data_IF_535104320438
#
_entry.id   IF_535104320438
#
_cell.length_a   1.000
_cell.length_b   1.000
_cell.length_c   1.000
_cell.angle_alpha   90.00
_cell.angle_beta   90.00
_cell.angle_gamma   90.00
#
_symmetry.space_group_name_H-M   'P 1'
#
loop_
_entity.id
_entity.type
_entity.pdbx_description
1 polymer ?
#
# COMPACT_ATOMS: atom_id res chain seq x y z
N UNK A 1 24.25 -42.76 8.89
CA UNK A 1 22.98 -41.66 9.07
C UNK A 1 22.00 -42.57 9.07
N UNK A 2 21.56 -43.88 9.54
CA UNK A 2 20.34 -44.12 9.22
C UNK A 2 19.90 -44.94 10.39
N UNK A 3 20.08 -44.26 11.63
CA UNK A 3 19.86 -44.35 12.93
C UNK A 3 19.61 -42.89 13.72
N UNK A 4 19.47 -42.10 13.11
CA UNK A 4 19.57 -40.60 13.93
C UNK A 4 17.96 -40.53 13.50
N UNK A 5 17.36 -40.89 12.15
CA UNK A 5 15.79 -40.90 11.90
C UNK A 5 15.17 -41.58 12.90
N UNK A 6 15.34 -42.52 13.82
CA UNK A 6 14.66 -43.05 14.33
C UNK A 6 14.11 -42.41 15.83
N UNK A 7 15.18 -41.93 16.60
CA UNK A 7 14.81 -40.98 17.39
C UNK A 7 13.73 -39.49 17.59
N UNK A 8 14.15 -39.46 16.47
CA UNK A 8 12.83 -37.68 16.46
C UNK A 8 11.46 -38.60 16.04
N UNK A 9 11.47 -39.02 15.14
CA UNK A 9 9.78 -39.71 15.04
C UNK A 9 9.28 -40.11 16.52
N UNK A 10 9.92 -40.06 17.52
CA UNK A 10 9.48 -41.17 18.82
C UNK A 10 8.96 -39.74 20.00
N UNK A 11 9.26 -38.90 19.27
CA UNK A 11 9.36 -37.13 20.38
C UNK A 11 8.23 -36.43 20.21
N UNK A 12 8.05 -37.02 18.47
CA UNK A 12 6.62 -36.24 18.24
C UNK A 12 4.99 -36.80 18.73
N UNK A 13 5.44 -37.78 19.77
CA UNK A 13 3.91 -38.81 19.83
C UNK A 13 3.76 -38.67 21.35
N UNK A 14 4.01 -37.77 21.81
CA UNK A 14 3.87 -37.49 23.54
C UNK A 14 2.57 -36.63 23.68
N UNK A 15 2.03 -35.97 23.19
CA UNK A 15 1.20 -34.65 23.42
C UNK A 15 0.05 -34.23 22.94
N UNK A 16 -0.75 -35.68 22.81
CA UNK A 16 -1.90 -35.66 22.03
C UNK A 16 -2.80 -36.37 23.20
N UNK A 17 -3.21 -36.01 24.47
CA UNK A 17 -4.24 -36.90 25.27
C UNK A 17 -4.56 -36.29 26.58
N UNK A 18 -5.05 -35.24 26.72
CA UNK A 18 -5.91 -34.88 28.18
C UNK A 18 -6.84 -34.16 27.76
N UNK A 19 -7.83 -35.35 27.60
CA UNK A 19 -9.53 -34.57 27.47
C UNK A 19 -9.59 -35.80 29.01
N UNK A 20 -10.68 -34.53 29.51
CA UNK A 20 -11.62 -35.06 30.36
C UNK A 20 -11.10 -35.65 32.34
N UNK A 21 -11.44 -34.80 33.36
CA UNK A 21 -12.10 -35.11 34.57
C UNK A 21 -12.97 -34.03 34.98
N UNK A 22 -14.41 -34.35 35.04
CA UNK A 22 -15.29 -33.86 35.89
C UNK A 22 -14.95 -34.06 37.25
N UNK A 23 -14.96 -33.12 38.26
CA UNK A 23 -15.57 -33.24 39.36
C UNK A 23 -15.35 -31.90 40.12
N UNK A 24 -17.15 -31.82 40.48
CA UNK A 24 -17.69 -31.16 41.96
C UNK A 24 -18.04 -29.82 42.09
N UNK A 25 -19.50 -29.31 41.64
CA UNK A 25 -19.95 -28.74 42.48
C UNK A 25 -19.12 -28.26 43.81
N UNK A 26 -19.25 -27.03 44.23
CA UNK A 26 -18.73 -26.01 45.38
C UNK A 26 -20.04 -24.72 45.24
N UNK A 27 -21.12 -25.21 46.26
CA UNK A 27 -22.06 -23.95 46.50
C UNK A 27 -21.29 -23.25 47.65
N UNK A 28 -21.18 -22.36 47.90
CA UNK A 28 -20.64 -21.96 49.11
C UNK A 28 -20.22 -20.09 49.23
N UNK A 29 -20.80 -19.15 48.51
CA UNK A 29 -21.26 -17.91 49.50
C UNK A 29 -19.77 -17.12 49.84
N UNK A 30 -19.40 -15.89 49.08
CA UNK A 30 -18.65 -14.94 49.25
C UNK A 30 -18.82 -13.65 48.25
N UNK A 31 -20.22 -12.98 48.86
CA UNK A 31 -20.01 -11.33 48.37
C UNK A 31 -18.71 -10.77 47.86
N UNK A 32 -18.51 -10.81 46.65
CA UNK A 32 -17.93 -9.34 45.47
C UNK A 32 -18.87 -8.79 44.59
N UNK A 33 -19.82 -7.82 45.08
CA UNK A 33 -20.49 -7.43 43.82
C UNK A 33 -19.82 -6.20 43.39
N UNK A 34 -18.79 -6.93 42.37
CA UNK A 34 -18.45 -5.95 41.25
C UNK A 34 -18.61 -6.06 39.71
N UNK A 35 -19.78 -5.63 38.85
CA UNK A 35 -19.59 -6.11 37.93
C UNK A 35 -18.01 -5.92 37.16
N UNK A 36 -17.08 -7.09 37.08
CA UNK A 36 -16.70 -6.89 36.05
C UNK A 36 -16.83 -7.20 34.63
N UNK A 37 -17.00 -5.91 34.20
CA UNK A 37 -17.27 -5.70 32.78
C UNK A 37 -16.11 -6.77 32.14
N UNK A 38 -16.19 -7.19 31.60
CA UNK A 38 -16.01 -8.51 31.06
C UNK A 38 -14.46 -7.55 29.82
N UNK A 39 -12.89 -8.04 30.46
CA UNK A 39 -12.24 -7.41 29.85
C UNK A 39 -12.31 -7.62 28.34
N UNK A 40 -11.79 -6.31 27.83
CA UNK A 40 -11.45 -6.38 26.20
C UNK A 40 -10.19 -6.90 26.00
N UNK A 41 -9.16 -7.23 27.08
CA UNK A 41 -7.50 -7.25 27.06
C UNK A 41 -7.26 -8.27 26.02
N UNK A 42 -6.60 -8.31 24.97
CA UNK A 42 -6.66 -9.34 24.03
C UNK A 42 -5.92 -9.07 22.67
N UNK A 43 -5.49 -10.05 21.82
CA UNK A 43 -5.15 -9.90 20.82
C UNK A 43 -6.25 -10.56 19.78
N UNK A 44 -6.30 -9.91 18.71
CA UNK A 44 -7.61 -9.90 17.59
C UNK A 44 -6.81 -9.75 16.69
N UNK A 45 -8.14 -10.16 15.68
CA UNK A 45 -7.26 -10.47 14.02
C UNK A 45 -8.94 -10.72 13.16
N UNK A 46 -8.59 -9.45 12.16
CA UNK A 46 -9.66 -9.49 11.05
C UNK A 46 -8.93 -9.84 9.60
N UNK A 47 -10.19 -10.05 9.29
CA UNK A 47 -9.74 -10.45 7.39
C UNK A 47 -10.40 -9.89 6.37
N UNK A 48 -10.24 -9.16 5.46
CA UNK A 48 -11.01 -8.69 4.02
C UNK A 48 -10.21 -9.39 3.12
N UNK A 49 -10.76 -10.11 2.03
CA UNK A 49 -10.21 -10.73 0.92
C UNK A 49 -10.89 -10.63 -0.87
N UNK A 50 -10.33 -10.69 -1.66
CA UNK A 50 -10.47 -10.41 -2.84
C UNK A 50 -11.52 -11.46 -3.28
N UNK A 51 -12.97 -11.18 -3.66
CA UNK A 51 -13.61 -12.21 -3.87
C UNK A 51 -14.65 -12.40 -3.54
N UNK A 52 -14.93 -11.56 -2.11
CA UNK A 52 -15.46 -11.99 -1.17
C UNK A 52 -16.71 -11.75 -1.30
N UNK A 53 -17.79 -10.67 -1.75
CA UNK A 53 -18.93 -9.89 -2.44
C UNK A 53 -19.34 -11.19 -3.50
N UNK A 54 -18.64 -11.88 -4.05
CA UNK A 54 -18.50 -12.70 -5.11
C UNK A 54 -18.80 -13.69 -4.76
N UNK A 55 -18.47 -14.43 -3.43
CA UNK A 55 -18.67 -15.64 -2.51
C UNK A 55 -17.79 -15.96 -2.54
N UNK A 56 -16.52 -15.99 -3.03
CA UNK A 56 -14.94 -16.39 -3.05
C UNK A 56 -14.76 -16.61 -1.38
N UNK A 57 -14.35 -18.19 -1.30
CA UNK A 57 -13.76 -17.93 0.04
C UNK A 57 -12.24 -17.49 0.43
N UNK A 58 -12.24 -17.35 1.78
CA UNK A 58 -10.49 -16.94 1.93
C UNK A 58 -9.33 -17.53 1.33
N UNK A 59 -9.67 -19.13 1.38
CA UNK A 59 -8.82 -19.53 0.94
C UNK A 59 -8.53 -19.71 -0.42
N UNK A 60 -9.38 -19.91 -1.39
CA UNK A 60 -9.50 -19.58 -2.55
C UNK A 60 -8.89 -18.13 -3.31
N UNK A 61 -8.85 -17.14 -2.19
CA UNK A 61 -8.39 -16.09 -2.97
C UNK A 61 -7.15 -15.52 -3.51
N UNK A 62 -7.05 -14.39 -3.74
CA UNK A 62 -5.10 -14.47 -4.73
C UNK A 62 -4.70 -13.40 -3.88
N UNK A 63 -5.60 -12.81 -2.70
CA UNK A 63 -5.06 -11.29 -2.16
C UNK A 63 -6.11 -11.22 -0.74
N UNK A 64 -5.38 -10.86 0.06
CA UNK A 64 -6.21 -10.62 0.89
C UNK A 64 -5.44 -9.33 2.29
N UNK A 65 -5.66 -8.75 3.02
CA UNK A 65 -5.71 -8.13 4.38
C UNK A 65 -5.85 -8.82 5.67
N UNK A 66 -5.31 -8.93 6.40
CA UNK A 66 -5.36 -8.89 8.02
C UNK A 66 -5.30 -7.59 8.98
N UNK A 67 -6.15 -7.17 9.61
CA UNK A 67 -5.59 -6.32 10.90
C UNK A 67 -5.24 -7.06 12.37
N UNK A 68 -4.45 -6.72 12.85
CA UNK A 68 -4.01 -7.30 14.12
C UNK A 68 -4.43 -5.90 14.95
N UNK A 69 -5.36 -6.23 16.24
CA UNK A 69 -5.43 -5.11 17.31
C UNK A 69 -5.15 -5.61 18.73
N UNK A 70 -4.11 -5.22 19.23
CA UNK A 70 -3.68 -5.58 20.70
C UNK A 70 -5.16 -4.39 21.37
N UNK A 71 -5.70 -5.18 22.33
CA UNK A 71 -6.75 -4.02 23.09
C UNK A 71 -5.81 -4.19 24.65
N UNK A 72 -6.18 -2.97 25.83
CA UNK A 72 -6.31 -3.11 26.70
C UNK A 72 -7.66 -3.48 27.54
N UNK A 73 -7.86 -3.47 28.89
CA UNK A 73 -9.20 -3.89 29.37
C UNK A 73 -9.99 -3.41 29.35
N UNK A 74 -10.00 -2.42 29.00
CA UNK A 74 -10.79 -0.92 28.48
C UNK A 74 -11.86 -0.95 27.24
N UNK A 75 -10.70 -1.51 26.34
CA UNK A 75 -10.54 -1.60 25.11
C UNK A 75 -9.96 -0.41 23.82
N UNK A 76 -8.70 -0.07 25.12
CA UNK A 76 -8.05 1.36 24.26
C UNK A 76 -7.24 0.02 23.52
N UNK A 77 -6.96 0.45 22.32
CA UNK A 77 -6.01 0.08 21.44
C UNK A 77 -4.77 0.27 21.89
N UNK A 78 -3.89 -0.43 21.98
CA UNK A 78 -2.50 -0.95 22.50
C UNK A 78 -1.62 -0.48 21.52
N UNK A 79 -1.76 -1.51 20.38
CA UNK A 79 -0.94 -1.84 19.21
C UNK A 79 -2.39 -2.26 18.16
N UNK A 80 -1.59 -1.76 16.67
CA UNK A 80 -2.47 -2.10 15.33
C UNK A 80 -1.49 -2.42 14.26
N UNK A 81 -1.53 -3.93 14.37
CA UNK A 81 -0.92 -3.73 12.32
C UNK A 81 -1.49 -4.36 11.05
N UNK A 82 -0.96 -3.48 10.46
CA UNK A 82 -2.14 -3.96 8.67
C UNK A 82 -1.33 -4.92 8.30
N UNK A 83 -1.58 -5.57 7.39
CA UNK A 83 -1.03 -6.46 6.29
C UNK A 83 -1.97 -6.91 5.40
N UNK A 84 -1.29 -6.24 3.95
CA UNK A 84 -2.03 -6.92 2.83
C UNK A 84 -0.86 -8.01 2.23
N UNK A 85 -1.32 -9.30 2.16
CA UNK A 85 -1.19 -9.99 1.13
C UNK A 85 -1.46 -10.46 -0.04
N UNK A 86 -0.33 -10.80 -1.48
CA UNK A 86 -0.33 -11.38 -3.01
C UNK A 86 -0.26 -12.35 -2.80
N UNK A 87 -0.54 -13.21 -3.52
CA UNK A 87 -0.20 -14.58 -4.01
C UNK A 87 0.85 -13.88 -5.51
N UNK A 88 1.98 -14.80 -5.42
CA UNK A 88 2.80 -14.58 -6.43
C UNK A 88 3.46 -15.88 -6.83
N UNK A 89 3.19 -16.66 -7.63
CA UNK A 89 4.20 -17.30 -8.32
C UNK A 89 3.33 -19.13 -6.98
N UNK A 90 2.05 -18.35 -6.81
CA UNK A 90 1.49 -19.85 -5.33
C UNK A 90 1.98 -19.48 -4.35
N UNK A 91 3.08 -18.43 -4.05
CA UNK A 91 3.27 -17.92 -3.05
C UNK A 91 2.98 -16.52 -2.54
N UNK A 92 2.37 -16.46 -0.58
CA UNK A 92 2.08 -15.56 -0.03
C UNK A 92 2.72 -14.63 0.05
N UNK A 93 3.16 -13.51 -0.40
CA UNK A 93 4.04 -12.14 0.03
C UNK A 93 3.08 -11.14 0.30
N UNK A 94 4.11 -10.37 1.31
CA UNK A 94 3.59 -8.78 1.60
C UNK A 94 3.88 -7.91 0.52
N UNK A 95 2.58 -7.56 0.24
CA UNK A 95 2.60 -6.13 -1.05
C UNK A 95 3.42 -5.16 -0.12
N UNK A 96 3.42 -4.83 1.88
CA UNK A 96 4.22 -3.20 2.06
C UNK A 96 5.51 -4.37 1.85
N UNK A 97 5.73 -4.91 1.63
CA UNK A 97 7.13 -5.73 2.20
C UNK A 97 8.39 -4.50 1.55
N UNK A 98 8.54 -4.22 0.57
CA UNK A 98 9.29 -2.91 0.04
C UNK A 98 10.71 -3.32 -0.69
N UNK A 99 10.62 -4.73 -0.37
CA UNK A 99 11.34 -5.57 -1.31
C UNK A 99 11.10 -5.21 -2.79
N UNK A 100 12.38 -4.94 -3.30
CA UNK A 100 12.55 -4.94 -4.96
C UNK A 100 14.56 -4.85 -5.18
N UNK A 101 14.01 -6.52 -6.36
CA UNK A 101 15.12 -6.64 -7.33
C UNK A 101 15.33 -4.99 -8.17
N UNK A 102 16.03 -4.15 -8.51
CA UNK A 102 16.09 -3.24 -8.99
C UNK A 102 17.51 -3.29 -10.37
N UNK A 103 17.45 -3.53 -11.42
CA UNK A 103 18.46 -3.40 -12.27
C UNK A 103 18.40 -2.36 -13.32
N UNK A 104 19.52 -1.71 -13.99
CA UNK A 104 19.86 -0.60 -15.17
C UNK A 104 20.33 -0.89 -15.72
N UNK A 105 19.94 -0.49 -17.46
CA UNK A 105 21.03 -0.51 -18.56
C UNK A 105 20.84 0.51 -19.01
N UNK A 106 22.01 1.33 -18.60
CA UNK A 106 21.91 2.44 -18.92
C UNK A 106 22.52 2.35 -20.61
N UNK A 107 22.32 1.77 -21.84
CA UNK A 107 22.79 1.32 -23.03
C UNK A 107 21.47 1.25 -23.63
N UNK A 108 20.06 1.30 -22.96
CA UNK A 108 19.13 1.87 -24.10
C UNK A 108 18.86 3.05 -23.50
N UNK A 109 17.99 3.55 -24.73
CA UNK A 109 17.69 5.06 -24.55
C UNK A 109 16.13 4.71 -24.14
N UNK A 110 15.06 5.51 -23.27
CA UNK A 110 13.94 5.14 -22.73
C UNK A 110 12.73 5.21 -24.00
N UNK A 111 11.85 4.99 -24.26
CA UNK A 111 11.10 5.11 -25.52
C UNK A 111 9.37 4.93 -24.55
N UNK A 112 8.62 5.49 -25.31
CA UNK A 112 7.61 6.19 -24.43
C UNK A 112 6.61 4.85 -24.97
N UNK A 113 6.01 4.10 -24.27
CA UNK A 113 4.81 3.22 -24.47
C UNK A 113 3.58 3.76 -25.38
N UNK A 114 3.05 2.60 -26.09
CA UNK A 114 1.98 3.08 -26.86
C UNK A 114 0.90 2.86 -25.65
N UNK A 115 0.22 3.83 -25.27
CA UNK A 115 -1.03 3.53 -24.21
C UNK A 115 -2.63 3.15 -24.78
N UNK A 116 -3.63 3.17 -24.27
CA UNK A 116 -5.01 2.65 -24.62
C UNK A 116 -5.06 1.20 -24.56
N UNK A 117 -6.45 0.82 -25.71
CA UNK A 117 -6.99 -0.71 -25.57
C UNK A 117 -5.34 -0.93 -26.34
N UNK A 118 -4.82 -0.90 -27.49
CA UNK A 118 -3.74 -1.61 -28.01
C UNK A 118 -2.40 -1.33 -27.09
N UNK A 119 -2.46 -1.41 -25.87
CA UNK A 119 -1.04 -1.23 -25.26
C UNK A 119 -0.19 -1.96 -26.05
N UNK A 120 1.08 -1.14 -25.85
CA UNK A 120 2.60 -1.62 -26.21
C UNK A 120 3.10 -1.59 -25.29
N UNK A 121 4.43 -1.87 -24.08
CA UNK A 121 5.24 -0.89 -23.74
C UNK A 121 6.09 -0.55 -24.45
N UNK A 122 7.10 0.51 -23.96
CA UNK A 122 8.42 1.03 -24.50
C UNK A 122 9.48 0.24 -23.97
N UNK A 123 10.85 0.80 -24.19
CA UNK A 123 11.87 0.21 -24.22
C UNK A 123 12.29 1.07 -23.04
N UNK A 124 12.25 -0.01 -21.53
CA UNK A 124 12.34 0.62 -20.46
C UNK A 124 14.51 0.46 -19.98
N UNK A 125 14.84 1.57 -19.30
CA UNK A 125 16.51 0.75 -18.76
C UNK A 125 16.16 0.35 -17.83
N UNK A 126 15.00 0.36 -16.95
CA UNK A 126 14.57 -0.34 -15.44
C UNK A 126 14.90 -1.65 -15.57
N UNK A 127 14.82 -2.56 -15.07
CA UNK A 127 14.12 -4.16 -14.89
C UNK A 127 14.21 -4.19 -13.48
N UNK A 128 13.00 -4.13 -13.29
CA UNK A 128 11.67 -3.67 -11.50
C UNK A 128 11.16 -4.97 -10.93
N UNK A 129 11.53 -5.71 -10.51
CA UNK A 129 10.57 -7.22 -10.04
C UNK A 129 10.16 -6.41 -8.23
N UNK A 130 9.28 -6.60 -7.80
CA UNK A 130 8.60 -6.04 -6.67
C UNK A 130 7.34 -6.40 -7.09
N UNK A 131 6.45 -6.82 -5.00
CA UNK A 131 5.16 -6.83 -5.18
C UNK A 131 4.02 -5.85 -5.22
N UNK A 132 4.68 -4.20 -5.58
CA UNK A 132 3.90 -3.22 -5.25
C UNK A 132 4.83 -2.13 -6.05
N UNK A 133 4.44 -1.29 -7.05
CA UNK A 133 4.94 -0.23 -7.82
C UNK A 133 4.56 1.24 -7.46
N UNK A 134 3.94 0.84 -6.78
CA UNK A 134 2.69 2.39 -6.09
C UNK A 134 3.80 3.35 -5.73
N UNK A 135 3.86 4.57 -6.19
CA UNK A 135 4.80 5.17 -5.16
C UNK A 135 6.41 4.86 -5.63
N UNK A 136 6.73 3.76 -6.18
CA UNK A 136 8.06 3.59 -6.38
C UNK A 136 8.84 4.44 -7.29
N UNK A 137 10.42 4.75 -6.51
CA UNK A 137 11.28 5.53 -7.75
C UNK A 137 12.39 4.76 -7.10
N UNK A 138 13.52 4.45 -8.47
CA UNK A 138 14.85 4.15 -8.59
C UNK A 138 15.66 5.27 -9.16
N UNK A 139 16.95 5.38 -8.44
CA UNK A 139 17.62 6.02 -8.97
C UNK A 139 19.34 5.56 -9.57
N UNK A 140 20.42 5.66 -10.20
CA UNK A 140 21.66 5.27 -10.35
C UNK A 140 22.39 6.12 -10.97
N UNK A 141 23.32 5.96 -10.70
CA UNK A 141 24.43 6.83 -11.52
C UNK A 141 25.57 6.27 -11.83
N UNK A 142 26.04 5.94 -13.80
CA UNK A 142 27.32 5.50 -14.10
C UNK A 142 28.74 6.01 -13.72
N UNK A 143 29.17 5.03 -14.11
CA UNK A 143 31.02 5.72 -13.86
C UNK A 143 31.25 6.77 -15.02
N UNK A 144 30.52 7.46 -15.90
CA UNK A 144 30.64 7.88 -16.94
C UNK A 144 29.74 9.20 -16.66
N UNK A 145 29.01 9.36 -15.35
CA UNK A 145 28.11 10.35 -14.76
C UNK A 145 26.86 10.62 -15.57
N UNK A 146 26.41 9.54 -15.94
CA UNK A 146 24.94 9.36 -16.68
C UNK A 146 24.05 8.86 -16.07
N UNK A 147 23.47 9.75 -15.57
CA UNK A 147 21.58 9.73 -14.54
C UNK A 147 20.83 8.71 -15.12
N UNK A 148 20.36 7.42 -14.37
CA UNK A 148 19.20 7.09 -14.80
C UNK A 148 18.04 7.14 -13.49
N UNK A 149 16.78 7.80 -13.60
CA UNK A 149 15.28 7.78 -12.98
C UNK A 149 14.43 7.28 -13.31
N UNK A 150 13.88 6.34 -12.38
CA UNK A 150 12.84 6.10 -12.67
C UNK A 150 11.57 6.49 -11.51
N UNK A 151 10.42 7.17 -11.52
CA UNK A 151 9.14 7.32 -10.84
C UNK A 151 7.95 6.61 -11.36
N UNK A 152 7.64 5.92 -10.72
CA UNK A 152 6.04 5.07 -10.70
C UNK A 152 4.92 6.09 -10.63
N UNK A 153 4.48 6.64 -11.51
CA UNK A 153 3.26 7.63 -11.51
C UNK A 153 1.74 6.63 -10.85
N UNK A 154 1.64 7.76 -9.55
CA UNK A 154 0.44 6.72 -8.75
C UNK A 154 -0.77 7.16 -9.86
N UNK A 155 -1.15 8.15 -10.19
CA UNK A 155 -2.20 8.37 -11.16
C UNK A 155 -2.58 7.79 -12.53
N UNK A 156 -1.58 7.80 -13.66
CA UNK A 156 -1.67 7.44 -14.33
C UNK A 156 -1.09 5.82 -14.19
N UNK A 157 -0.01 5.48 -13.70
CA UNK A 157 0.11 4.05 -13.69
C UNK A 157 1.15 3.52 -14.12
N UNK A 158 2.32 4.47 -14.79
CA UNK A 158 3.52 3.87 -15.68
C UNK A 158 4.46 4.66 -14.99
N UNK A 159 5.46 3.98 -15.77
CA UNK A 159 7.23 4.43 -15.05
C UNK A 159 7.78 5.32 -15.94
N UNK A 160 7.75 6.38 -15.36
CA UNK A 160 8.20 7.77 -16.32
C UNK A 160 9.57 7.41 -16.21
N UNK A 161 10.42 7.38 -17.30
CA UNK A 161 12.21 7.08 -16.92
C UNK A 161 12.58 8.27 -17.14
N UNK A 162 13.53 8.98 -16.97
CA UNK A 162 14.72 9.85 -16.93
C UNK A 162 15.83 9.41 -17.42
N UNK A 163 16.51 10.15 -18.37
CA UNK A 163 18.07 9.96 -18.82
C UNK A 163 18.86 11.26 -18.54
N UNK A 164 19.90 10.86 -17.90
CA UNK A 164 20.38 12.83 -17.89
C UNK A 164 22.27 12.44 -18.44
N UNK A 165 22.39 12.70 -19.75
CA UNK A 165 23.83 12.30 -20.07
C UNK A 165 24.59 13.55 -19.21
N UNK A 166 26.06 13.15 -18.74
CA UNK A 166 27.11 13.99 -18.19
C UNK A 166 27.41 15.54 -18.17
N UNK A 167 26.59 15.92 -20.15
CA UNK A 167 26.60 17.41 -20.02
C UNK A 167 25.13 17.76 -20.09
N UNK A 168 24.64 17.33 -19.58
CA UNK A 168 23.03 17.72 -18.94
C UNK A 168 23.19 19.21 -17.98
N UNK A 169 22.30 20.00 -18.29
CA UNK A 169 22.41 21.27 -17.37
C UNK A 169 21.44 20.90 -16.19
N UNK A 170 22.35 20.49 -15.18
CA UNK A 170 21.50 19.81 -14.06
C UNK A 170 20.51 21.13 -13.04
N UNK A 171 21.03 22.46 -13.35
CA UNK A 171 20.28 23.62 -13.22
C UNK A 171 19.02 23.82 -14.03
N UNK A 172 18.09 23.19 -14.70
CA UNK A 172 17.22 23.04 -15.48
C UNK A 172 15.92 22.97 -14.57
N UNK A 173 14.82 23.50 -14.37
CA UNK A 173 13.54 23.40 -13.52
C UNK A 173 13.68 21.47 -13.91
N UNK A 174 13.18 21.19 -12.83
CA UNK A 174 11.72 20.07 -13.07
C UNK A 174 10.47 20.23 -13.60
N UNK A 175 10.07 21.46 -13.67
CA UNK A 175 8.96 21.62 -14.76
C UNK A 175 9.12 21.32 -16.00
N UNK A 176 10.66 21.33 -16.60
CA UNK A 176 10.55 21.28 -18.02
C UNK A 176 11.14 19.62 -18.13
N UNK A 177 11.50 18.72 -17.27
CA UNK A 177 11.24 17.77 -17.69
C UNK A 177 9.50 16.82 -18.31
N UNK A 178 9.37 17.12 -19.34
CA UNK A 178 7.94 17.27 -20.20
C UNK A 178 8.67 15.22 -20.45
N UNK A 179 6.76 15.54 -20.77
CA UNK A 179 6.36 13.94 -21.93
C UNK A 179 6.71 14.03 -23.01
N UNK A 180 6.42 15.79 -23.88
CA UNK A 180 6.60 15.84 -24.87
C UNK A 180 8.09 16.12 -25.60
N UNK A 181 8.82 16.82 -24.85
CA UNK A 181 10.26 16.61 -24.97
C UNK A 181 11.16 15.78 -25.00
N UNK A 182 10.52 14.29 -24.30
CA UNK A 182 11.40 13.24 -24.29
C UNK A 182 12.26 12.95 -23.05
N UNK A 183 11.84 14.18 -22.15
CA UNK A 183 13.13 14.22 -20.57
C UNK A 183 12.37 13.10 -19.49
N UNK A 184 11.32 12.78 -19.67
CA UNK A 184 9.86 12.16 -19.35
C UNK A 184 9.89 11.43 -19.37
N UNK A 185 9.51 9.94 -19.89
CA UNK A 185 9.54 8.84 -20.95
C UNK A 185 8.37 7.98 -20.17
N UNK A 186 7.29 8.16 -20.68
CA UNK A 186 6.53 6.86 -20.05
C UNK A 186 6.87 5.31 -20.55
N UNK A 187 7.24 4.16 -20.03
CA UNK A 187 7.62 3.86 -20.86
C UNK A 187 7.17 1.80 -20.35
N UNK A 188 6.52 2.04 -19.56
CA UNK A 188 5.74 0.63 -18.96
C UNK A 188 4.62 0.46 -17.85
N UNK A 189 3.55 0.37 -18.32
CA UNK A 189 1.97 0.26 -17.69
C UNK A 189 2.34 -0.59 -15.82
N UNK A 190 2.13 -0.19 -15.30
CA UNK A 190 2.47 -1.08 -13.94
C UNK A 190 1.01 -1.32 -13.56
N UNK A 191 -0.15 -0.89 -13.95
CA UNK A 191 -1.29 -1.08 -13.43
C UNK A 191 -2.34 -0.63 -14.18
N UNK A 192 -3.72 -1.32 -14.72
CA UNK A 192 -5.13 -1.30 -15.46
C UNK A 192 -5.97 -0.08 -15.21
N UNK A 193 -5.28 0.03 -13.59
CA UNK A 193 -6.57 0.88 -12.79
C UNK A 193 -6.15 2.22 -12.30
N UNK A 194 -5.21 3.17 -13.08
CA UNK A 194 -5.02 4.14 -12.97
C UNK A 194 -6.11 5.56 -13.19
N UNK A 195 -6.11 5.96 -12.50
CA UNK A 195 -7.40 7.32 -12.35
C UNK A 195 -6.83 8.30 -13.61
N UNK A 196 -6.30 8.87 -14.01
CA UNK A 196 -5.61 9.17 -15.69
C UNK A 196 -4.95 7.70 -16.78
N UNK A 197 -6.42 7.47 -17.90
CA UNK A 197 -5.83 6.41 -19.05
C UNK A 197 -5.82 7.58 -19.53
N UNK A 198 -4.37 7.61 -20.31
CA UNK A 198 -4.01 8.19 -21.51
C UNK A 198 -4.60 7.34 -22.88
N UNK A 199 -5.18 7.77 -23.69
CA UNK A 199 -5.12 6.80 -24.98
C UNK A 199 -3.65 7.42 -26.02
N UNK A 200 -3.51 8.92 -25.61
CA UNK A 200 -1.88 9.19 -26.50
C UNK A 200 -1.57 9.93 -25.34
N UNK A 201 -0.38 10.42 -25.58
CA UNK A 201 0.96 10.81 -24.68
C UNK A 201 0.87 12.13 -25.24
N UNK A 202 0.53 12.84 -26.14
CA UNK A 202 0.25 13.81 -27.06
C UNK A 202 -0.39 15.06 -26.35
N UNK A 203 -1.51 14.52 -25.50
CA UNK A 203 -2.64 15.04 -24.99
C UNK A 203 -1.88 15.46 -23.97
N UNK A 204 -0.42 15.42 -22.96
CA UNK A 204 -0.16 15.20 -22.14
C UNK A 204 1.73 15.72 -22.52
N UNK A 205 1.62 16.26 -23.46
CA UNK A 205 3.36 16.10 -23.96
C UNK A 205 3.80 17.90 -23.33
N UNK A 206 2.75 18.90 -22.86
CA UNK A 206 3.74 19.76 -22.06
C UNK A 206 3.64 19.86 -20.39
N UNK A 207 2.84 18.50 -19.54
CA UNK A 207 2.75 17.99 -18.68
C UNK A 207 4.35 17.23 -18.75
N UNK A 208 4.59 17.60 -16.99
CA UNK A 208 5.84 16.32 -16.56
C UNK A 208 4.76 15.81 -15.61
N UNK A 209 5.99 14.40 -14.71
CA UNK A 209 5.42 13.43 -13.47
C UNK A 209 4.34 14.44 -12.35
N UNK A 210 4.93 15.40 -11.87
CA UNK A 210 4.18 16.79 -10.97
C UNK A 210 3.07 17.38 -11.37
N UNK A 211 2.57 17.57 -12.58
CA UNK A 211 2.19 17.97 -12.73
C UNK A 211 0.40 17.44 -14.13
N UNK A 212 0.98 16.09 -14.16
CA UNK A 212 -0.22 15.08 -15.15
C UNK A 212 -1.61 15.38 -14.93
N UNK A 213 -2.07 15.70 -13.60
CA UNK A 213 -3.59 15.79 -12.78
C UNK A 213 -3.30 16.69 -11.53
N UNK A 214 -4.75 16.70 -11.61
CA UNK A 214 -4.70 18.00 -10.32
C UNK A 214 -4.74 17.27 -9.19
N UNK A 215 -4.06 15.53 -9.17
CA UNK A 215 -3.82 15.11 -8.19
C UNK A 215 -2.39 14.68 -7.99
N UNK A 216 -1.49 15.06 -9.03
CA UNK A 216 -0.15 15.36 -8.41
C UNK A 216 0.42 15.30 -7.26
N UNK A 217 -0.02 16.15 -6.89
CA UNK A 217 0.27 16.91 -5.44
C UNK A 217 0.89 16.00 -4.25
N UNK A 218 0.34 14.25 -4.63
CA UNK A 218 0.50 13.49 -3.81
C UNK A 218 1.81 13.10 -4.14
N UNK A 219 2.73 12.96 -4.96
CA UNK A 219 3.89 13.08 -5.06
C UNK A 219 5.21 13.70 -4.20
N UNK A 220 4.43 14.90 -4.52
CA UNK A 220 5.62 16.07 -3.78
C UNK A 220 5.15 16.59 -1.90
N UNK A 221 3.81 16.52 -2.12
CA UNK A 221 2.91 16.83 -0.53
C UNK A 221 3.50 16.78 0.71
N UNK A 222 4.73 15.75 0.29
CA UNK A 222 5.22 14.55 1.27
C UNK A 222 6.51 14.01 1.14
N UNK A 223 6.92 13.32 2.26
CA UNK A 223 8.45 12.22 2.13
C UNK A 223 9.39 12.96 1.59
N UNK A 224 10.03 11.99 0.78
CA UNK A 224 11.39 12.47 -0.10
C UNK A 224 11.68 13.53 -1.01
N UNK A 225 10.30 13.93 -1.77
CA UNK A 225 10.21 14.70 -2.09
C UNK A 225 9.38 15.93 -1.74
N UNK A 226 9.25 15.87 -0.60
CA UNK A 226 8.71 17.26 0.39
C UNK A 226 9.53 18.32 -0.35
N UNK A 227 8.79 19.67 -0.99
CA UNK A 227 9.29 20.83 -1.60
C UNK A 227 9.99 20.48 -2.41
N UNK A 228 10.06 19.61 -3.37
CA UNK A 228 10.25 19.41 -4.70
C UNK A 228 9.06 19.74 -5.49
N UNK A 229 9.56 21.27 -6.25
CA UNK A 229 8.40 21.77 -7.44
C UNK A 229 8.63 22.16 -8.66
N UNK A 230 8.13 22.72 -9.19
CA UNK A 230 8.68 22.58 -11.01
C UNK A 230 9.48 24.02 -10.98
N UNK A 231 9.59 24.52 -10.23
CA UNK A 231 10.69 25.24 -10.54
C UNK A 231 12.37 25.23 -9.27
N UNK A 232 11.86 23.94 -8.58
CA UNK A 232 13.14 23.06 -8.37
C UNK A 232 14.11 22.44 -9.62
N UNK A 233 15.66 22.79 -9.49
CA UNK A 233 16.06 22.32 -10.26
C UNK A 233 15.92 20.44 -10.48
N UNK A 234 16.79 20.50 -11.56
CA UNK A 234 16.76 18.40 -11.53
C UNK A 234 17.96 18.00 -10.68
N UNK A 235 18.72 18.99 -10.07
CA UNK A 235 19.77 18.39 -9.35
C UNK A 235 19.13 18.23 -7.67
N UNK A 236 18.24 19.15 -7.28
CA UNK A 236 17.32 19.43 -6.19
C UNK A 236 17.00 18.33 -6.06
N UNK A 237 15.83 17.83 -6.89
CA UNK A 237 15.02 16.76 -7.29
C UNK A 237 15.94 14.81 -7.61
N UNK A 238 17.48 14.90 -8.02
CA UNK A 238 18.25 14.38 -8.23
C UNK A 238 18.57 13.89 -6.58
N UNK A 239 18.96 14.68 -5.65
CA UNK A 239 19.57 14.86 -4.31
C UNK A 239 18.61 14.48 -3.47
N UNK A 240 17.21 14.55 -3.70
CA UNK A 240 16.35 14.54 -2.62
C UNK A 240 15.77 12.61 -3.19
N UNK A 241 16.43 12.15 -4.28
CA UNK A 241 16.45 11.02 -4.61
C UNK A 241 17.51 9.94 -3.81
N UNK A 242 18.94 10.76 -3.36
CA UNK A 242 19.46 10.01 -3.23
C UNK A 242 21.00 10.39 -3.96
N UNK A 243 20.96 10.92 -5.16
CA UNK A 243 22.14 11.10 -6.23
C UNK A 243 23.12 12.32 -5.20
N UNK A 244 24.29 12.12 -5.20
CA UNK A 244 25.27 13.23 -4.60
C UNK A 244 26.12 13.97 -5.65
N UNK A 245 26.42 14.96 -5.71
CA UNK A 245 27.08 16.21 -6.79
C UNK A 245 28.26 16.79 -6.01
N UNK A 246 28.81 16.25 -6.83
CA UNK A 246 30.19 17.28 -6.60
C UNK A 246 30.58 18.40 -7.62
N UNK A 247 31.21 19.81 -7.68
CA UNK A 247 31.27 20.68 -8.54
C UNK A 247 30.06 20.59 -9.30
N UNK A 248 28.79 20.31 -9.13
CA UNK A 248 27.80 20.58 -10.04
C UNK A 248 27.67 18.75 -10.91
N UNK A 249 28.58 18.05 -10.83
CA UNK A 249 28.75 16.67 -11.68
C UNK A 249 28.08 15.67 -10.92
N UNK A 250 26.74 14.93 -11.26
CA UNK A 250 26.36 13.77 -10.46
C UNK A 250 28.03 12.71 -10.31
N UNK A 251 27.63 12.29 -8.82
CA UNK A 251 28.74 10.56 -8.70
C UNK A 251 28.28 9.39 -8.59
N UNK A 252 29.09 8.55 -8.89
CA UNK A 252 28.54 7.01 -9.53
C UNK A 252 27.64 6.88 -8.17
N UNK A 253 26.74 6.37 -8.68
CA UNK A 253 25.71 5.50 -7.49
C UNK A 253 25.00 4.16 -7.84
N UNK A 254 25.48 3.15 -7.37
CA UNK A 254 24.90 2.02 -7.17
C UNK A 254 23.55 2.00 -7.17
N UNK A 255 22.39 1.32 -7.91
CA UNK A 255 21.28 1.36 -7.82
C UNK A 255 20.08 1.54 -6.77
N UNK A 256 19.75 2.74 -6.13
CA UNK A 256 19.01 2.87 -5.11
C UNK A 256 17.45 3.31 -5.53
N UNK A 257 16.58 2.15 -4.95
CA UNK A 257 15.07 2.58 -4.94
C UNK A 257 14.58 2.78 -3.53
N UNK A 258 13.43 3.25 -3.67
CA UNK A 258 12.46 3.55 -2.37
C UNK A 258 10.58 3.65 -2.78
N UNK A 259 10.25 4.75 -1.87
CA UNK A 259 9.21 4.51 -2.30
C UNK A 259 8.75 6.20 -1.83
N UNK A 260 8.46 6.90 -2.93
CA UNK A 260 8.02 8.19 -2.48
C UNK A 260 6.57 8.86 -1.49
N UNK A 261 6.44 10.01 -1.00
CA UNK A 261 4.85 10.32 -0.59
C UNK A 261 5.21 9.73 0.95
N UNK A 262 3.67 9.15 1.30
CA UNK A 262 3.90 8.34 2.18
C UNK A 262 4.92 7.13 2.39
N UNK A 263 5.13 6.45 1.64
CA UNK A 263 6.29 5.27 1.48
C UNK A 263 5.71 3.76 1.08
N UNK A 264 4.54 4.63 0.13
CA UNK A 264 3.82 3.61 -0.80
C UNK A 264 2.85 3.15 0.26
N UNK A 265 2.32 1.48 0.26
CA UNK A 265 1.66 0.45 0.85
C UNK A 265 1.59 0.62 2.28
N UNK A 266 3.26 0.76 2.81
CA UNK A 266 3.92 0.45 3.91
C UNK A 266 3.48 1.44 4.89
N UNK A 267 4.18 2.94 4.47
CA UNK A 267 4.06 4.41 5.03
C UNK A 267 2.34 4.60 5.53
N UNK A 268 1.61 3.98 4.25
CA UNK A 268 0.14 4.22 4.50
C UNK A 268 -0.50 3.40 5.77
N UNK A 269 -0.22 2.29 5.72
CA UNK A 269 -0.49 0.98 6.59
C UNK A 269 -0.03 1.54 8.21
N UNK A 270 1.69 2.08 8.43
CA UNK A 270 1.69 2.76 9.51
C UNK A 270 1.15 3.71 9.85
N UNK A 271 0.66 4.67 9.08
CA UNK A 271 -0.29 5.75 9.30
C UNK A 271 -1.57 5.65 9.90
N UNK A 272 -2.05 4.43 9.74
CA UNK A 272 -3.67 4.22 9.97
C UNK A 272 -3.54 3.41 11.24
N UNK A 273 -2.01 2.50 11.18
CA UNK A 273 -1.64 2.00 12.70
C UNK A 273 -1.27 3.39 13.92
N UNK A 274 -0.41 4.37 13.10
CA UNK A 274 -0.45 4.85 14.31
C UNK A 274 -1.62 5.70 14.83
N UNK A 275 -2.44 5.93 13.96
CA UNK A 275 -3.71 6.66 14.12
C UNK A 275 -4.45 5.88 15.36
N UNK A 276 -4.92 4.36 15.03
CA UNK A 276 -5.25 3.06 15.99
C UNK A 276 -4.98 3.36 17.22
N UNK A 277 -3.55 3.70 17.63
CA UNK A 277 -3.00 3.80 19.07
C UNK A 277 -3.76 4.67 20.20
N UNK A 278 -4.04 4.45 21.08
CA UNK A 278 -4.52 5.05 21.92
C UNK A 278 -6.33 5.37 21.78
N UNK A 279 -7.01 4.95 20.88
CA UNK A 279 -8.51 5.04 20.35
C UNK A 279 -9.23 4.47 21.37
N UNK A 280 -10.38 4.47 21.75
CA UNK A 280 -11.63 4.00 22.30
C UNK A 280 -12.18 2.98 21.15
N UNK A 281 -11.38 1.34 20.83
CA UNK A 281 -12.16 0.44 19.95
C UNK A 281 -13.74 0.79 20.03
N UNK A 282 -14.38 1.03 21.50
CA UNK A 282 -15.95 0.65 21.41
C UNK A 282 -16.79 1.90 20.98
N UNK A 283 -15.64 3.32 20.61
CA UNK A 283 -15.99 4.32 20.04
C UNK A 283 -15.77 4.91 18.43
N UNK A 284 -14.70 4.04 17.99
CA UNK A 284 -13.86 3.28 16.75
C UNK A 284 -14.61 2.47 15.83
N UNK A 285 -15.74 2.41 16.30
CA UNK A 285 -16.14 1.29 15.12
C UNK A 285 -15.74 1.28 13.78
N UNK A 286 -15.31 1.35 13.19
CA UNK A 286 -14.99 1.77 11.93
C UNK A 286 -13.69 2.77 11.20
N UNK A 287 -12.86 2.38 10.59
CA UNK A 287 -12.02 3.68 9.90
C UNK A 287 -12.63 4.59 8.72
N UNK A 288 -13.74 4.30 8.16
CA UNK A 288 -14.79 5.03 7.51
C UNK A 288 -15.78 5.47 8.19
N UNK A 289 -16.29 7.04 8.28
CA UNK A 289 -17.59 7.43 8.88
C UNK A 289 -18.26 7.01 7.79
N UNK A 290 -18.92 6.02 8.02
CA UNK A 290 -20.34 5.60 7.23
C UNK A 290 -21.51 6.63 7.32
N UNK A 291 -21.69 7.23 8.12
CA UNK A 291 -22.83 8.23 8.44
C UNK A 291 -23.00 9.09 7.26
N UNK A 292 -21.61 9.76 7.00
CA UNK A 292 -21.25 10.49 5.83
C UNK A 292 -22.30 10.11 4.38
N UNK A 293 -23.23 11.05 3.82
CA UNK A 293 -24.26 11.02 2.48
C UNK A 293 -23.51 10.17 1.41
N UNK A 294 -22.27 10.85 1.31
CA UNK A 294 -21.67 10.58 0.24
C UNK A 294 -21.08 8.36 0.34
N UNK A 295 -20.99 8.37 1.42
CA UNK A 295 -20.63 6.77 1.19
C UNK A 295 -21.80 5.98 1.59
N UNK A 296 -22.98 6.24 2.92
CA UNK A 296 -24.47 5.81 3.53
C UNK A 296 -24.92 4.83 1.85
N UNK A 297 -25.27 5.90 0.46
CA UNK A 297 -25.60 5.72 -0.30
C UNK A 297 -25.29 4.90 -1.25
N UNK A 298 -24.09 4.09 -0.74
CA UNK A 298 -23.42 3.01 -1.47
C UNK A 298 -23.13 1.66 -1.32
N UNK A 299 -23.87 1.22 0.16
CA UNK A 299 -24.05 0.21 1.39
C UNK A 299 -25.43 -0.13 0.92
N UNK A 300 -25.57 -1.12 0.52
CA UNK A 300 -26.49 -2.14 -0.52
C UNK A 300 -27.11 -3.06 1.40
N UNK A 301 -28.35 -3.57 1.28
CA UNK A 301 -29.09 -4.41 2.24
C UNK A 301 -28.24 -5.25 2.62
N UNK A 302 -27.10 -5.94 2.15
CA UNK A 302 -26.53 -6.89 2.37
C UNK A 302 -24.94 -6.49 3.40
N UNK A 303 -25.22 -5.12 3.50
CA UNK A 303 -24.07 -4.21 4.09
C UNK A 303 -22.74 -4.06 3.29
N UNK A 304 -22.68 -4.57 2.00
CA UNK A 304 -21.57 -4.12 0.61
C UNK A 304 -21.43 -2.91 0.43
N UNK A 305 -20.66 -2.35 0.09
CA UNK A 305 -20.07 -0.75 -0.29
C UNK A 305 -19.39 -1.04 -1.17
N UNK A 306 -20.02 -0.30 -2.51
CA UNK A 306 -19.53 -0.02 -3.58
C UNK A 306 -20.05 -1.14 -4.63
N UNK A 307 -20.74 -1.81 -4.01
CA UNK A 307 -21.22 -2.81 -5.17
C UNK A 307 -23.12 -2.75 -5.61
N UNK A 308 -23.01 -2.80 -7.17
CA UNK A 308 -24.28 -2.52 -7.60
C UNK A 308 -24.88 -1.55 -7.39
N UNK A 309 -24.18 0.25 -6.98
CA UNK A 309 -25.02 1.33 -6.98
C UNK A 309 -24.47 2.05 -8.39
N UNK A 310 -25.81 3.03 -8.56
CA UNK A 310 -25.88 3.94 -9.60
C UNK A 310 -24.94 5.24 -9.06
N UNK A 311 -24.47 5.13 -7.94
CA UNK A 311 -23.99 6.60 -7.37
C UNK A 311 -22.72 7.40 -8.04
N UNK A 312 -22.30 8.26 -8.33
CA UNK A 312 -21.47 8.95 -8.93
C UNK A 312 -20.20 9.32 -7.60
N UNK A 313 -20.47 8.39 -6.96
CA UNK A 313 -19.77 8.43 -5.80
C UNK A 313 -18.25 7.04 -6.10
N UNK A 314 -17.27 7.56 -5.94
CA UNK A 314 -16.13 6.78 -6.19
C UNK A 314 -16.07 5.18 -5.42
N UNK A 315 -16.17 4.08 -6.24
CA UNK A 315 -16.04 2.68 -5.60
C UNK A 315 -15.49 2.16 -4.78
N UNK A 316 -14.94 2.68 -4.31
CA UNK A 316 -13.83 2.71 -3.31
C UNK A 316 -13.50 4.12 -1.99
N UNK A 317 -13.18 4.00 -0.69
CA UNK A 317 -13.07 5.23 0.00
C UNK A 317 -11.46 5.96 0.14
N UNK A 318 -11.23 6.95 -0.82
CA UNK A 318 -10.34 7.63 -0.56
C UNK A 318 -9.89 8.80 0.48
N UNK A 319 -9.82 8.67 1.41
CA UNK A 319 -9.03 10.13 2.02
C UNK A 319 -8.00 10.25 2.25
N UNK A 320 -8.06 11.30 1.11
CA UNK A 320 -6.42 11.99 1.08
C UNK A 320 -6.44 13.16 2.29
N UNK A 321 -7.72 13.74 2.52
CA UNK A 321 -7.71 14.82 3.27
C UNK A 321 -7.15 14.91 4.96
N UNK A 322 -7.29 14.19 5.47
CA UNK A 322 -7.46 14.04 6.82
C UNK A 322 -7.09 12.89 7.44
N UNK A 323 -5.61 13.34 6.88
CA UNK A 323 -3.92 12.84 7.77
C UNK A 323 -4.10 10.94 7.78
N UNK A 324 -5.21 10.18 7.85
CA UNK A 324 -4.76 8.79 8.26
C UNK A 324 -4.12 8.14 6.87
N UNK A 325 -3.91 8.27 6.05
CA UNK A 325 -3.56 7.55 4.74
C UNK A 325 -2.87 8.80 3.60
N UNK A 326 -1.63 8.81 3.19
CA UNK A 326 -1.38 9.50 2.05
C UNK A 326 -1.85 9.10 0.78
N UNK A 327 -2.67 9.76 0.36
CA UNK A 327 -3.24 10.24 -1.09
C UNK A 327 -3.52 8.69 -1.48
N UNK A 328 -3.24 7.80 -1.55
CA UNK A 328 -3.78 6.53 -2.22
C UNK A 328 -3.85 5.12 -1.67
N UNK A 329 -4.10 4.90 -0.47
CA UNK A 329 -5.10 3.72 0.15
C UNK A 329 -6.35 3.79 0.36
N UNK A 330 -7.05 2.59 -0.39
CA UNK A 330 -8.79 2.44 -0.68
C UNK A 330 -9.33 1.72 0.49
N UNK A 331 -9.03 2.84 1.60
CA UNK A 331 -10.04 2.51 3.04
C UNK A 331 -10.37 1.66 3.13
N UNK A 332 -11.36 1.17 2.05
CA UNK A 332 -12.69 0.11 2.05
C UNK A 332 -12.53 -1.45 2.74
N UNK A 333 -11.71 -1.70 2.06
CA UNK A 333 -11.06 -3.24 2.84
C UNK A 333 -10.39 -3.32 3.99
N UNK A 334 -9.65 -2.23 4.17
CA UNK A 334 -8.84 -1.94 5.50
C UNK A 334 -9.96 -1.68 6.09
N UNK A 335 -11.25 -1.11 6.32
CA UNK A 335 -12.05 -0.76 7.13
C UNK A 335 -13.31 -2.33 7.83
N UNK A 336 -13.02 -3.04 6.67
CA UNK A 336 -13.56 -4.23 6.43
C UNK A 336 -12.90 -5.37 7.52
N UNK A 337 -11.44 -5.34 7.82
CA UNK A 337 -10.58 -6.02 8.09
C UNK A 337 -10.56 -5.30 9.96
N UNK A 338 -10.38 -4.26 10.03
CA UNK A 338 -10.71 -3.50 10.82
C UNK A 338 -11.70 -3.73 11.67
N UNK A 339 -12.91 -3.50 11.46
CA UNK A 339 -14.36 -4.33 11.50
C UNK A 339 -14.45 -6.03 12.18
N UNK A 340 -14.03 -6.42 11.65
CA UNK A 340 -14.13 -7.83 11.92
C UNK A 340 -12.85 -8.38 13.01
N UNK A 341 -11.73 -7.30 13.03
CA UNK A 341 -11.32 -7.72 14.30
C UNK A 341 -12.28 -6.92 15.94
N UNK A 342 -12.77 -6.37 15.64
CA UNK A 342 -13.84 -5.71 16.55
C UNK A 342 -14.86 -6.94 16.61
N UNK A 343 -15.39 -7.53 16.00
CA UNK A 343 -16.14 -8.49 15.78
C UNK A 343 -15.63 -9.88 16.64
N UNK A 344 -14.31 -9.93 16.77
CA UNK A 344 -13.59 -11.09 17.57
C UNK A 344 -13.22 -10.73 18.71
N UNK A 345 -13.10 -9.32 19.08
CA UNK A 345 -13.25 -8.94 20.09
C UNK A 345 -13.95 -8.43 20.91
N UNK A 346 -15.85 -8.97 20.27
CA UNK A 346 -17.30 -9.13 20.81
C UNK A 346 -17.41 -7.48 21.01
N UNK A 347 -16.95 -6.98 20.15
CA UNK A 347 -17.38 -5.58 20.64
C UNK A 347 -18.37 -4.71 19.28
N UNK A 348 -18.20 -5.31 18.11
CA UNK A 348 -18.89 -5.70 16.49
C UNK A 348 -20.04 -6.85 16.95
N UNK A 349 -21.05 -7.04 15.88
CA UNK A 349 -21.31 -8.01 15.57
C UNK A 349 -21.09 -8.59 13.93
N UNK A 350 -20.53 -9.57 13.20
CA UNK A 350 -20.94 -9.51 11.66
C UNK A 350 -21.82 -8.99 11.31
N UNK A 351 -22.78 -9.12 11.47
CA UNK A 351 -23.93 -8.30 10.72
C UNK A 351 -23.63 -6.78 10.75
N UNK A 352 -22.99 -6.08 11.65
CA UNK A 352 -22.67 -4.57 11.61
C UNK A 352 -21.32 -4.53 10.56
N UNK A 353 -20.94 -5.60 10.19
CA UNK A 353 -19.54 -5.22 9.03
C UNK A 353 -20.21 -4.87 7.90
N UNK A 354 -19.09 -3.61 7.52
CA UNK A 354 -19.31 -3.25 6.22
C UNK A 354 -18.39 -3.57 4.87
N UNK A 355 -18.87 -4.46 4.16
CA UNK A 355 -17.72 -5.27 3.38
C UNK A 355 -17.49 -4.27 2.24
N UNK A 356 -15.90 -4.16 2.38
CA UNK A 356 -15.85 -2.56 1.22
C UNK A 356 -15.18 -3.93 0.13
N UNK A 357 -15.10 -3.01 -1.26
CA UNK A 357 -14.55 -3.39 -2.12
C UNK A 357 -12.77 -3.88 -2.18
N UNK A 358 -12.57 -5.23 -2.63
CA UNK A 358 -11.03 -5.17 -2.35
C UNK A 358 -10.26 -4.99 -3.50
#
# INVERSE_FOLDING_TARGET
>A
MKRLFAVLIAVMLVFTIAGCSNTETSQGSGESNGEAGSSLAGRYVGYSWQGEVNGVELKDADQYIETLLELDDDGTILDAEMRFFVKMDGYWTMRQSGNAYVDVDFSVDPTPAVPGENYQPGNSMFTIYTADMMSFYAVAVDEDQTVAAVLVDPIARYQFEMKFAQDFDFSTPVGELTIGNGLSVPTVRTSSTGLLKPDDWEALADNNFLNISPWSHVINDRGVLENITEASSVKEFLEALGVEFEADAPQPLAVKYAYYGNGGWDGNYRAIESYLIGKDAKELTSLVDWSNPRYAAAINDNNQFGVDTASGATRTVQNSMDTISGATVRISREATSFQRALVQAGILDESDVIVGRF
#
